data_IF_489682467908
#
_entry.id   IF_489682467908
#
_cell.length_a   1.000
_cell.length_b   1.000
_cell.length_c   1.000
_cell.angle_alpha   90.00
_cell.angle_beta   90.00
_cell.angle_gamma   90.00
#
_symmetry.space_group_name_H-M   'P 1'
#
loop_
_entity.id
_entity.type
_entity.pdbx_description
1 polymer ?
#
# COMPACT_ATOMS: atom_id res chain seq x y z
N UNK A 1 1.74 14.18 -8.90
CA UNK A 1 0.82 15.16 -7.39
C UNK A 1 0.24 13.69 -6.87
N UNK A 2 1.18 12.97 -5.71
CA UNK A 2 0.91 12.50 -4.91
C UNK A 2 -0.79 12.71 -4.17
N UNK A 3 -1.54 11.32 -4.59
CA UNK A 3 -2.88 11.21 -3.89
C UNK A 3 -2.98 10.96 -3.04
N UNK A 4 -3.27 11.40 -1.72
CA UNK A 4 -3.34 10.43 -0.40
C UNK A 4 -4.58 10.87 0.20
N UNK A 5 -4.73 9.28 0.48
CA UNK A 5 -6.12 8.72 1.29
C UNK A 5 -6.00 8.41 3.08
N UNK A 6 -6.98 9.15 3.92
CA UNK A 6 -6.99 9.30 5.44
C UNK A 6 -7.76 9.52 5.34
N UNK A 7 -8.45 8.43 6.98
CA UNK A 7 -9.39 7.90 7.46
C UNK A 7 -10.07 9.33 7.99
N UNK A 8 -11.19 9.44 8.18
CA UNK A 8 -11.91 10.85 8.89
C UNK A 8 -11.70 10.81 10.66
N UNK A 9 -11.69 9.72 10.88
CA UNK A 9 -11.68 9.46 12.62
C UNK A 9 -9.61 9.67 12.68
N UNK A 10 -9.33 10.74 13.55
CA UNK A 10 -7.43 10.47 13.51
C UNK A 10 -7.53 8.99 14.39
N UNK A 11 -6.10 8.77 14.27
CA UNK A 11 -5.76 7.60 14.74
C UNK A 11 -6.70 6.23 14.91
N UNK A 12 -7.28 6.10 13.73
CA UNK A 12 -8.13 5.02 13.01
C UNK A 12 -7.08 4.13 12.11
N UNK A 13 -6.05 4.75 11.46
CA UNK A 13 -5.79 4.20 10.55
C UNK A 13 -4.09 4.84 10.49
N UNK A 14 -3.87 3.96 9.16
CA UNK A 14 -2.10 5.08 8.53
C UNK A 14 -2.71 5.68 7.45
N UNK A 15 -2.42 6.30 6.47
CA UNK A 15 -1.98 7.48 5.11
C UNK A 15 -1.48 6.59 4.24
N UNK A 16 -2.53 6.00 2.98
CA UNK A 16 -2.18 5.27 2.13
C UNK A 16 -2.25 6.21 0.82
N UNK A 17 -0.98 6.51 0.53
CA UNK A 17 -0.46 6.96 -1.24
C UNK A 17 -0.54 6.41 -2.09
N UNK A 18 -0.97 7.23 -3.24
CA UNK A 18 -0.66 6.58 -5.13
C UNK A 18 -0.30 7.87 -5.51
N UNK A 19 1.24 7.10 -5.97
CA UNK A 19 2.26 7.51 -6.88
C UNK A 19 2.51 6.85 -8.08
N UNK A 20 3.14 7.44 -8.60
CA UNK A 20 4.37 7.06 -10.33
C UNK A 20 5.24 6.37 -9.11
N UNK A 21 5.75 5.21 -9.67
CA UNK A 21 6.86 4.52 -9.28
C UNK A 21 7.95 5.46 -10.04
N UNK A 22 9.07 6.49 -9.21
CA UNK A 22 9.90 6.67 -9.68
C UNK A 22 10.26 7.24 -11.20
N UNK A 23 11.66 6.72 -12.12
CA UNK A 23 11.40 6.81 -13.01
C UNK A 23 10.97 5.66 -13.89
N UNK A 24 10.27 4.68 -13.80
CA UNK A 24 9.52 3.45 -14.24
C UNK A 24 8.48 3.85 -15.18
N UNK A 25 8.25 4.05 -16.16
CA UNK A 25 7.23 4.98 -16.93
C UNK A 25 5.98 3.90 -17.01
N UNK A 26 4.76 4.64 -16.63
CA UNK A 26 3.56 3.90 -16.24
C UNK A 26 3.23 3.10 -15.55
N UNK A 27 4.67 2.67 -14.53
CA UNK A 27 4.13 1.97 -13.09
C UNK A 27 3.79 2.98 -11.96
N UNK A 28 2.94 2.35 -11.07
CA UNK A 28 1.95 2.78 -10.49
C UNK A 28 2.31 2.09 -8.95
N UNK A 29 2.20 2.95 -7.96
CA UNK A 29 2.72 2.63 -6.53
C UNK A 29 1.69 2.97 -5.44
N UNK A 30 1.47 1.76 -4.59
CA UNK A 30 0.75 2.43 -3.23
C UNK A 30 1.45 2.44 -2.14
N UNK A 31 1.91 3.71 -1.48
CA UNK A 31 2.94 4.31 -0.77
C UNK A 31 1.95 3.82 1.03
N UNK A 32 2.82 3.17 1.88
CA UNK A 32 2.39 3.28 3.34
C UNK A 32 3.70 4.19 4.18
N UNK A 33 3.19 4.41 4.88
CA UNK A 33 3.93 4.33 6.41
C UNK A 33 5.29 3.64 6.78
N UNK A 34 6.88 4.21 6.15
CA UNK A 34 7.59 3.19 6.53
C UNK A 34 8.24 2.91 8.18
N UNK A 35 7.23 3.67 8.85
CA UNK A 35 7.59 3.32 10.64
C UNK A 35 6.58 2.48 11.20
N UNK A 36 5.81 1.79 10.19
CA UNK A 36 4.54 1.11 10.44
C UNK A 36 5.04 -0.91 9.94
N UNK A 37 4.68 -1.59 10.73
CA UNK A 37 4.79 -2.77 10.09
C UNK A 37 4.00 -3.03 9.31
N UNK A 38 3.31 -2.68 8.25
CA UNK A 38 1.95 -2.80 7.33
C UNK A 38 2.83 -3.75 6.01
N UNK A 39 3.77 -3.17 5.42
CA UNK A 39 4.66 -3.39 4.35
C UNK A 39 4.39 -4.86 4.57
N UNK A 40 5.25 -5.22 5.89
CA UNK A 40 5.93 -6.95 5.92
C UNK A 40 5.05 -7.60 6.69
N UNK A 41 4.30 -7.39 6.88
CA UNK A 41 2.35 -7.98 7.36
C UNK A 41 1.70 -8.58 5.94
N UNK A 42 1.44 -7.77 5.23
CA UNK A 42 1.63 -7.87 3.55
C UNK A 42 2.29 -8.73 2.92
N UNK A 43 3.52 -8.21 2.71
CA UNK A 43 4.54 -9.61 2.18
C UNK A 43 4.38 -10.67 2.80
N UNK A 44 4.17 -10.86 3.96
CA UNK A 44 4.28 -12.00 4.94
C UNK A 44 2.63 -13.02 4.11
N UNK A 45 1.81 -11.99 3.76
CA UNK A 45 0.65 -12.80 3.13
C UNK A 45 0.25 -12.88 1.51
N UNK A 46 0.63 -12.24 1.28
CA UNK A 46 0.73 -11.74 -0.73
C UNK A 46 2.03 -11.35 -0.79
N UNK A 47 3.19 -12.43 -0.29
CA UNK A 47 4.77 -11.93 -0.99
C UNK A 47 5.36 -12.76 -2.12
N UNK A 48 3.84 -13.61 -2.57
CA UNK A 48 4.16 -14.09 -3.89
C UNK A 48 2.57 -13.71 -4.81
N UNK A 49 1.95 -12.57 -4.85
CA UNK A 49 1.08 -12.06 -5.34
C UNK A 49 1.13 -10.91 -5.64
N UNK A 50 2.16 -10.18 -4.91
CA UNK A 50 2.14 -8.23 -4.98
C UNK A 50 3.50 -7.96 -5.00
N UNK A 51 4.14 -7.36 -5.60
CA UNK A 51 5.78 -7.08 -5.53
C UNK A 51 6.03 -5.78 -4.62
N UNK A 52 6.85 -5.57 -4.28
CA UNK A 52 7.16 -4.63 -3.03
C UNK A 52 8.19 -4.20 -3.34
N UNK A 53 8.39 -2.84 -3.04
CA UNK A 53 9.75 -2.32 -3.23
C UNK A 53 9.99 -1.95 -1.58
N UNK A 54 11.00 -2.25 -0.85
CA UNK A 54 11.88 -1.98 0.26
C UNK A 54 10.50 -2.31 1.10
N UNK A 55 10.43 -1.25 2.20
CA UNK A 55 9.62 -1.48 3.19
C UNK A 55 8.42 -0.22 3.20
N UNK A 56 8.45 0.18 2.04
CA UNK A 56 7.64 1.59 1.48
C UNK A 56 6.03 1.41 0.88
N UNK A 57 6.44 0.55 -0.53
CA UNK A 57 5.59 0.53 -1.70
C UNK A 57 5.17 -1.17 -1.85
N UNK A 58 3.79 -0.87 -2.60
CA UNK A 58 3.18 -2.40 -3.06
C UNK A 58 3.32 -1.19 -4.61
N UNK A 59 3.77 -2.47 -5.58
CA UNK A 59 3.55 -1.59 -7.15
C UNK A 59 3.38 -2.57 -8.19
N UNK A 60 2.90 -1.78 -9.15
CA UNK A 60 2.39 -2.36 -10.31
C UNK A 60 3.13 -1.83 -11.68
N UNK A 61 3.89 -2.50 -12.48
CA UNK A 61 4.12 -2.03 -13.77
C UNK A 61 2.82 -1.80 -14.45
N UNK A 62 3.12 -1.36 -16.01
CA UNK A 62 2.50 -0.53 -16.83
C UNK A 62 1.93 -1.65 -17.49
N UNK A 63 0.63 -1.79 -17.54
CA UNK A 63 -0.35 -3.03 -18.07
C UNK A 63 -0.53 -4.23 -17.00
N UNK A 64 0.08 -4.08 -16.04
CA UNK A 64 -0.32 -5.45 -15.03
C UNK A 64 -1.76 -5.67 -14.50
N UNK A 65 -2.18 -6.67 -14.44
CA UNK A 65 -3.59 -6.49 -13.82
C UNK A 65 -3.35 -6.79 -12.24
N UNK A 66 -4.05 -5.64 -11.85
CA UNK A 66 -3.96 -4.96 -10.40
C UNK A 66 -4.75 -6.33 -9.80
N UNK A 67 -4.01 -6.76 -8.99
CA UNK A 67 -4.97 -8.06 -8.16
C UNK A 67 -5.89 -7.69 -6.63
N UNK A 68 -7.50 -6.91 -7.33
CA UNK A 68 -7.94 -6.52 -6.62
C UNK A 68 -7.95 -6.79 -4.97
N UNK A 69 -8.17 -8.14 -5.04
CA UNK A 69 -8.77 -8.56 -3.90
C UNK A 69 -7.32 -8.48 -2.85
N UNK A 70 -6.31 -9.02 -2.74
CA UNK A 70 -5.15 -8.81 -2.20
C UNK A 70 -4.83 -7.09 -1.69
N UNK A 71 -5.30 -6.27 -2.88
CA UNK A 71 -5.18 -4.93 -2.74
C UNK A 71 -6.04 -3.95 -1.81
N UNK A 72 -7.51 -4.72 -1.98
CA UNK A 72 -8.15 -4.32 -0.90
C UNK A 72 -8.19 -4.62 0.35
N UNK A 73 -7.76 -5.64 0.28
CA UNK A 73 -7.41 -6.36 2.01
C UNK A 73 -5.80 -5.62 2.50
N UNK A 74 -5.30 -5.37 1.96
CA UNK A 74 -4.09 -4.50 2.07
C UNK A 74 -4.38 -2.82 2.53
N UNK A 75 -5.43 -2.36 1.61
CA UNK A 75 -5.74 -0.91 1.89
C UNK A 75 -6.73 -1.06 3.63
N UNK A 76 -7.78 -2.17 3.49
CA UNK A 76 -7.94 -2.17 4.37
C UNK A 76 -7.67 -2.13 6.25
N UNK A 77 -6.65 -2.91 6.08
CA UNK A 77 -5.55 -3.35 6.92
C UNK A 77 -4.79 -1.82 7.31
N UNK A 78 -4.30 -0.96 6.51
CA UNK A 78 -3.95 0.53 6.42
C UNK A 78 -4.66 1.07 7.14
N UNK A 79 -5.71 0.98 6.88
CA UNK A 79 -6.98 2.08 7.41
C UNK A 79 -7.40 1.45 8.48
N UNK A 80 -7.17 0.45 8.97
CA UNK A 80 -8.11 0.15 10.56
C UNK A 80 -6.39 -0.29 11.30
N UNK A 81 -5.51 0.11 10.86
CA UNK A 81 -3.59 0.19 11.48
C UNK A 81 -3.99 0.20 13.62
N UNK A 82 -4.62 0.89 13.33
CA UNK A 82 -4.94 1.83 14.76
C UNK A 82 -5.94 1.31 15.97
N UNK A 83 -6.93 0.85 14.71
CA UNK A 83 -8.08 -0.16 15.73
C UNK A 83 -8.02 -1.22 16.45
N UNK A 84 -7.13 -2.30 16.34
CA UNK A 84 -6.26 -3.26 16.76
C UNK A 84 -5.46 -3.32 17.72
N UNK A 85 -4.95 -2.17 17.69
CA UNK A 85 -3.74 -1.99 18.58
C UNK A 85 -3.89 -1.52 19.75
#
# INVERSE_FOLDING_TARGET
RQISYRTPVTKSGSTVRIDALGDEPGAVALFFICSTSLVDTFRSIYGDQLNFEGDRCIWFGAGDEIPEAPIKHCIELALTYHLNK
#
